data_IF_436717451170
#
_entry.id   IF_436717451170
#
_cell.length_a   1.000
_cell.length_b   1.000
_cell.length_c   1.000
_cell.angle_alpha   90.00
_cell.angle_beta   90.00
_cell.angle_gamma   90.00
#
_symmetry.space_group_name_H-M   'P 1'
#
loop_
_entity.id
_entity.type
_entity.pdbx_description
1 polymer ?
#
# COMPACT_ATOMS: atom_id res chain seq x y z
N UNK A 1 -3.01 18.81 12.97
CA UNK A 1 -3.69 17.50 13.22
C UNK A 1 -3.04 16.60 13.79
N UNK A 2 -3.36 15.83 14.47
CA UNK A 2 -2.90 14.99 15.45
C UNK A 2 -3.71 14.07 15.30
N UNK A 3 -3.45 12.35 15.10
CA UNK A 3 -3.67 11.24 14.75
C UNK A 3 -2.94 9.78 15.90
N UNK A 4 -2.49 10.73 16.73
CA UNK A 4 -1.86 9.81 17.68
C UNK A 4 -2.56 9.23 19.13
N UNK A 5 -2.94 8.04 19.16
CA UNK A 5 -4.03 7.73 20.07
C UNK A 5 -3.39 6.49 21.04
N UNK A 6 -2.96 7.22 22.57
CA UNK A 6 -3.01 5.96 23.40
C UNK A 6 -1.07 5.74 23.17
N UNK A 7 -0.65 6.52 22.31
CA UNK A 7 1.31 6.08 21.97
C UNK A 7 0.78 5.57 20.69
N UNK A 8 -0.44 5.18 19.92
CA UNK A 8 0.46 4.73 19.00
C UNK A 8 -0.39 5.92 17.88
N UNK A 9 0.53 5.57 16.30
CA UNK A 9 0.17 6.52 15.39
C UNK A 9 -0.67 5.90 14.56
N UNK A 10 -1.90 6.80 14.32
CA UNK A 10 -2.71 6.27 13.37
C UNK A 10 -2.46 7.08 11.96
N UNK A 11 -2.81 6.40 10.82
CA UNK A 11 -2.35 6.77 9.57
C UNK A 11 -3.51 6.36 8.92
N UNK A 12 -3.42 6.31 7.06
CA UNK A 12 -4.19 6.05 6.53
C UNK A 12 -3.13 5.97 5.08
N UNK A 13 -3.54 4.89 4.55
CA UNK A 13 -2.83 4.65 2.79
C UNK A 13 -3.64 5.43 2.03
N UNK A 14 -3.15 6.12 1.00
CA UNK A 14 -4.08 7.53 0.20
C UNK A 14 -4.45 7.05 -0.91
N UNK A 15 -4.75 5.51 -1.06
CA UNK A 15 -5.19 4.15 -2.13
C UNK A 15 -6.85 4.34 -1.24
N UNK A 16 -6.74 4.48 -0.17
CA UNK A 16 -8.24 4.43 0.17
C UNK A 16 -9.26 5.58 0.17
N UNK A 17 -8.51 6.85 -0.72
CA UNK A 17 -9.62 7.79 -1.68
C UNK A 17 -9.49 7.26 -3.09
N UNK A 18 -9.11 6.13 -3.75
CA UNK A 18 -8.79 5.99 -5.02
C UNK A 18 -10.32 6.45 -5.62
N UNK A 19 -11.34 6.31 -5.31
CA UNK A 19 -12.24 6.56 -5.71
C UNK A 19 -13.11 7.95 -5.64
N UNK A 20 -12.59 8.70 -5.29
CA UNK A 20 -12.15 10.38 -4.54
C UNK A 20 -11.57 10.87 -5.60
N UNK A 21 -11.97 12.42 -6.03
CA UNK A 21 -10.74 13.17 -6.66
C UNK A 21 -9.61 13.24 -6.38
N UNK A 22 -8.63 12.77 -7.24
CA UNK A 22 -7.10 12.39 -6.80
C UNK A 22 -6.44 13.85 -6.31
N UNK A 23 -5.07 13.93 -6.59
CA UNK A 23 -4.13 14.68 -6.47
C UNK A 23 -3.77 15.16 -5.04
N UNK A 24 -2.44 15.79 -4.60
CA UNK A 24 -2.01 15.99 -3.39
C UNK A 24 -2.33 16.53 -2.58
N UNK A 25 -3.40 17.80 -2.95
CA UNK A 25 -4.17 18.79 -2.16
C UNK A 25 -5.73 18.24 -1.70
N UNK A 26 -5.99 17.17 -3.00
CA UNK A 26 -7.20 16.91 -2.18
C UNK A 26 -6.73 15.59 -1.01
N UNK A 27 -5.81 14.90 -1.09
CA UNK A 27 -5.42 14.31 -0.21
C UNK A 27 -4.74 14.61 1.33
N UNK A 28 -4.26 15.86 1.49
CA UNK A 28 -3.92 16.70 2.25
C UNK A 28 -5.66 17.29 2.87
N UNK A 29 -6.26 17.72 1.99
CA UNK A 29 -8.13 17.66 2.38
C UNK A 29 -8.82 16.49 3.09
N UNK A 30 -8.57 15.45 2.73
CA UNK A 30 -9.46 14.53 3.29
C UNK A 30 -8.45 13.59 4.72
N UNK A 31 -7.05 14.35 4.44
CA UNK A 31 -6.83 13.75 6.16
C UNK A 31 -7.04 14.60 6.78
N UNK A 32 -6.84 16.37 6.73
CA UNK A 32 -7.76 17.30 7.86
C UNK A 32 -8.84 16.96 7.94
N UNK A 33 -9.89 16.53 6.52
CA UNK A 33 -11.30 16.17 7.68
C UNK A 33 -11.43 14.95 8.13
N UNK A 34 -10.62 14.17 8.18
CA UNK A 34 -10.42 12.73 8.77
C UNK A 34 -9.47 12.80 9.91
N UNK A 35 -9.10 14.08 10.65
CA UNK A 35 -7.74 14.13 11.42
C UNK A 35 -6.53 13.29 11.34
N UNK A 36 -6.28 13.03 10.30
CA UNK A 36 -5.07 11.96 10.05
C UNK A 36 -3.79 12.91 9.66
N UNK A 37 -2.58 12.54 10.82
CA UNK A 37 -1.32 13.05 10.41
C UNK A 37 -0.40 12.48 10.26
N UNK A 38 -0.89 11.36 9.67
CA UNK A 38 0.42 10.21 9.25
C UNK A 38 -0.11 9.39 8.15
N UNK A 39 0.10 9.45 6.72
CA UNK A 39 0.22 8.76 5.48
C UNK A 39 1.17 8.23 4.92
N UNK A 40 0.85 6.79 4.42
CA UNK A 40 1.52 5.46 3.02
C UNK A 40 0.64 6.29 2.09
N UNK A 41 2.10 7.02 1.16
CA UNK A 41 1.53 7.63 0.16
C UNK A 41 2.00 6.81 -1.12
N UNK A 42 1.13 6.65 -2.10
CA UNK A 42 0.90 6.27 -3.31
C UNK A 42 2.21 6.70 -4.11
N UNK A 43 2.61 6.15 -4.48
CA UNK A 43 4.16 6.72 -5.49
C UNK A 43 3.20 7.27 -6.77
N UNK A 44 2.18 6.54 -7.18
CA UNK A 44 1.97 7.35 -8.29
C UNK A 44 0.96 9.10 -8.09
N UNK A 45 0.74 8.81 -7.27
CA UNK A 45 0.15 10.40 -6.22
C UNK A 45 0.64 11.27 -6.22
N UNK A 46 2.16 11.27 -5.78
CA UNK A 46 3.42 12.02 -5.78
C UNK A 46 4.46 11.86 -7.01
N UNK A 47 4.60 11.18 -8.35
CA UNK A 47 5.12 11.39 -9.62
C UNK A 47 4.33 12.18 -10.51
N UNK A 48 2.60 11.91 -10.11
CA UNK A 48 1.37 12.83 -10.56
C UNK A 48 1.57 14.28 -10.29
N UNK A 49 1.77 14.34 -9.02
CA UNK A 49 2.08 16.03 -8.42
C UNK A 49 3.60 16.37 -9.31
N UNK A 50 4.09 15.92 -9.60
CA UNK A 50 6.01 16.19 -9.71
C UNK A 50 5.59 15.95 -11.20
N UNK A 51 4.83 16.21 -12.09
CA UNK A 51 4.74 16.10 -13.52
C UNK A 51 5.08 14.96 -14.16
N UNK A 52 4.93 13.71 -13.62
CA UNK A 52 5.13 12.64 -14.19
C UNK A 52 4.61 12.30 -15.36
N UNK A 53 5.15 11.50 -16.27
CA UNK A 53 4.25 11.09 -18.05
C UNK A 53 2.94 10.49 -17.37
N UNK A 54 1.66 10.59 -18.19
CA UNK A 54 0.94 9.95 -17.66
C UNK A 54 0.80 8.58 -17.93
N UNK A 55 0.60 7.43 -16.94
CA UNK A 55 0.11 6.35 -17.83
C UNK A 55 -1.01 5.97 -18.29
N UNK A 56 -0.94 5.03 -19.61
CA UNK A 56 -1.63 4.39 -20.17
C UNK A 56 -2.47 3.63 -20.34
N UNK A 57 -1.98 3.11 -19.02
CA UNK A 57 -2.75 1.71 -18.53
C UNK A 57 -3.88 2.09 -17.75
N UNK A 58 -4.00 3.46 -17.36
CA UNK A 58 -5.24 4.13 -16.25
C UNK A 58 -6.15 3.96 -17.89
N UNK A 59 -5.98 4.87 -18.81
CA UNK A 59 -7.46 4.66 -19.83
C UNK A 59 -7.51 3.63 -20.77
N UNK A 60 -6.84 2.49 -20.45
CA UNK A 60 -7.34 0.39 -21.30
C UNK A 60 -8.18 0.09 -19.91
N UNK A 61 -7.81 0.66 -19.23
CA UNK A 61 -8.95 -0.33 -17.95
C UNK A 61 -10.29 0.74 -17.77
N UNK A 62 -10.01 1.84 -17.45
CA UNK A 62 -11.15 2.92 -17.93
C UNK A 62 -12.21 2.44 -19.43
N UNK A 63 -11.74 1.82 -20.21
CA UNK A 63 -12.31 1.88 -21.18
C UNK A 63 -13.37 0.34 -20.85
N UNK A 64 -13.15 -1.04 -20.25
CA UNK A 64 -13.73 -1.88 -19.68
C UNK A 64 -14.99 -0.75 -19.04
N UNK A 65 -16.10 -0.89 -19.47
CA UNK A 65 -17.02 -0.40 -18.92
C UNK A 65 -17.42 -1.14 -17.74
N UNK A 66 -17.93 -0.33 -16.40
CA UNK A 66 -18.76 -1.11 -14.92
C UNK A 66 -19.47 -1.88 -15.72
N UNK A 67 -19.58 -3.36 -15.53
CA UNK A 67 -20.59 -4.25 -15.97
C UNK A 67 -21.98 -3.61 -15.15
N UNK A 68 -23.10 -3.54 -15.46
CA UNK A 68 -24.06 -2.88 -15.48
C UNK A 68 -24.72 -3.12 -13.66
N UNK A 69 -25.06 -2.64 -12.65
CA UNK A 69 -25.54 -3.18 -11.45
C UNK A 69 -26.39 -4.24 -11.77
N UNK A 70 -26.53 -5.38 -10.87
CA UNK A 70 -27.52 -6.34 -10.63
C UNK A 70 -28.95 -5.84 -10.17
N UNK A 71 -29.24 -6.13 -10.93
CA UNK A 71 -31.35 -5.71 -11.01
C UNK A 71 -31.51 -6.00 -9.56
N UNK A 72 -32.56 -5.42 -8.93
CA UNK A 72 -32.91 -5.68 -7.83
C UNK A 72 -33.50 -7.32 -7.96
N UNK A 73 -32.99 -8.16 -6.75
CA UNK A 73 -33.10 -9.50 -6.69
C UNK A 73 -32.25 -10.13 -7.78
N UNK A 74 -31.37 -9.89 -8.35
CA UNK A 74 -30.57 -10.73 -8.62
C UNK A 74 -29.04 -11.04 -7.84
N UNK A 75 -28.75 -12.18 -7.76
CA UNK A 75 -27.43 -12.74 -6.99
C UNK A 75 -26.36 -11.45 -7.87
N UNK A 76 -25.15 -11.15 -7.22
CA UNK A 76 -24.25 -10.25 -8.09
C UNK A 76 -23.68 -11.39 -8.35
N UNK A 77 -22.87 -11.42 -9.80
CA UNK A 77 -21.92 -12.29 -10.29
C UNK A 77 -20.76 -12.27 -9.56
N UNK A 78 -20.10 -13.69 -9.05
CA UNK A 78 -18.95 -13.87 -8.60
C UNK A 78 -18.21 -12.46 -9.49
N UNK A 79 -16.99 -12.42 -8.70
CA UNK A 79 -15.69 -12.02 -9.46
C UNK A 79 -15.22 -12.96 -10.36
N UNK A 80 -15.26 -12.59 -11.79
CA UNK A 80 -14.67 -13.25 -12.67
C UNK A 80 -13.16 -13.07 -12.01
N UNK A 81 -12.29 -14.28 -11.57
CA UNK A 81 -10.87 -14.12 -11.82
C UNK A 81 -10.35 -13.80 -13.44
N UNK A 82 -10.54 -12.54 -13.56
CA UNK A 82 -9.61 -11.75 -14.71
C UNK A 82 -8.04 -12.60 -14.73
N UNK A 83 -7.80 -13.28 -16.19
CA UNK A 83 -5.99 -13.11 -16.06
C UNK A 83 -5.57 -12.37 -16.22
N UNK A 84 -4.45 -12.22 -16.26
CA UNK A 84 -3.40 -11.11 -17.17
C UNK A 84 -4.39 -10.26 -17.88
N UNK A 85 -4.12 -8.55 -17.90
CA UNK A 85 -4.97 -7.85 -19.13
C UNK A 85 -3.93 -8.45 -20.18
N UNK A 86 -4.75 -8.95 -21.46
CA UNK A 86 -3.87 -8.62 -22.86
C UNK A 86 -4.51 -7.69 -23.58
N UNK A 87 -3.18 -7.23 -23.78
CA UNK A 87 -2.96 -6.02 -24.67
C UNK A 87 -2.92 -6.04 -26.27
N UNK A 88 -3.17 -5.25 -26.86
CA UNK A 88 -3.21 -5.24 -28.52
C UNK A 88 -1.61 -4.70 -28.83
N UNK A 89 -1.32 -4.81 -29.86
CA UNK A 89 0.43 -4.45 -30.05
C UNK A 89 0.51 -3.38 -30.20
N UNK A 90 -0.71 -2.33 -30.67
CA UNK A 90 -0.77 -0.62 -30.38
C UNK A 90 -0.44 -0.68 -28.89
N UNK A 91 -1.35 -1.12 -27.83
CA UNK A 91 -1.18 -1.04 -26.39
C UNK A 91 -0.27 -1.35 -26.09
N UNK A 92 0.36 -2.19 -25.97
CA UNK A 92 1.59 -2.27 -25.76
C UNK A 92 3.16 -1.98 -26.39
N UNK A 93 2.50 -1.25 -27.33
CA UNK A 93 3.99 -0.25 -27.87
C UNK A 93 3.47 1.31 -27.05
N UNK A 94 2.52 1.61 -26.93
CA UNK A 94 2.30 3.05 -25.97
C UNK A 94 2.81 2.61 -24.61
N UNK A 95 2.95 1.45 -24.01
CA UNK A 95 3.16 0.86 -22.42
C UNK A 95 4.61 1.17 -22.79
N UNK A 96 5.02 0.28 -23.61
CA UNK A 96 6.96 -0.01 -23.55
C UNK A 96 7.17 1.91 -23.66
N UNK A 97 6.86 2.61 -24.97
CA UNK A 97 7.04 3.99 -25.09
C UNK A 97 6.72 4.73 -23.53
N UNK A 98 5.72 4.20 -22.76
CA UNK A 98 5.50 5.17 -21.51
C UNK A 98 6.71 4.54 -20.69
N UNK A 99 7.33 3.41 -20.73
CA UNK A 99 8.41 3.10 -19.69
C UNK A 99 9.43 3.61 -19.62
N UNK A 100 9.63 3.83 -20.86
CA UNK A 100 11.39 4.64 -21.37
C UNK A 100 11.11 6.17 -20.75
N UNK A 101 9.43 6.49 -21.20
CA UNK A 101 9.52 8.28 -20.67
C UNK A 101 9.61 8.21 -19.64
N UNK A 102 9.18 7.79 -18.27
CA UNK A 102 8.77 7.73 -17.46
C UNK A 102 9.97 7.55 -16.32
N UNK A 103 10.89 6.16 -17.09
CA UNK A 103 12.05 6.09 -16.73
C UNK A 103 13.29 7.69 -16.59
N UNK A 104 13.09 8.03 -18.09
CA UNK A 104 13.89 9.13 -18.27
C UNK A 104 13.57 9.81 -17.31
N UNK A 105 12.67 10.05 -16.92
CA UNK A 105 11.84 11.21 -16.26
C UNK A 105 12.29 11.39 -14.72
N UNK A 106 11.96 9.97 -14.00
CA UNK A 106 12.38 9.66 -12.60
C UNK A 106 14.29 9.66 -12.68
N UNK A 107 15.04 9.11 -13.53
CA UNK A 107 16.75 9.71 -13.31
C UNK A 107 16.64 10.89 -13.90
N UNK A 108 15.88 12.06 -14.66
CA UNK A 108 16.12 13.53 -14.45
C UNK A 108 15.61 14.48 -13.46
N UNK A 109 14.83 13.32 -13.00
CA UNK A 109 13.82 14.85 -11.60
C UNK A 109 14.73 15.19 -10.57
N UNK A 110 14.52 16.27 -10.49
CA UNK A 110 15.27 17.44 -9.55
C UNK A 110 14.49 17.24 -8.20
N UNK A 111 15.30 16.72 -6.98
CA UNK A 111 14.75 16.14 -5.59
C UNK A 111 14.33 17.49 -4.88
N UNK A 112 14.83 18.52 -5.23
CA UNK A 112 14.30 19.57 -4.67
C UNK A 112 12.56 19.98 -4.80
N UNK A 113 12.22 19.50 -5.76
CA UNK A 113 10.94 19.29 -6.21
C UNK A 113 9.99 18.61 -5.50
N UNK A 114 10.70 17.50 -4.36
CA UNK A 114 10.11 16.37 -3.89
C UNK A 114 10.33 16.98 -2.49
N UNK A 115 11.36 17.45 -1.88
CA UNK A 115 11.16 18.67 -0.94
C UNK A 115 9.96 19.68 -1.25
N UNK A 116 9.90 20.28 -2.07
CA UNK A 116 7.91 20.87 -2.00
C UNK A 116 7.48 20.00 -1.63
N UNK A 117 6.89 19.26 -2.49
CA UNK A 117 5.58 18.23 -1.49
C UNK A 117 5.73 17.80 -0.21
N UNK A 118 6.66 17.33 -0.28
CA UNK A 118 6.58 17.13 1.53
C UNK A 118 6.62 18.57 2.30
N UNK A 119 7.08 19.18 2.31
CA UNK A 119 6.81 20.85 2.92
C UNK A 119 5.37 21.27 2.71
N UNK A 120 4.88 20.92 1.61
CA UNK A 120 3.11 21.33 1.54
C UNK A 120 2.45 20.22 2.26
N UNK A 121 2.83 18.97 2.57
CA UNK A 121 1.86 17.63 3.89
C UNK A 121 2.39 18.23 5.25
N UNK A 122 3.91 18.85 5.42
CA UNK A 122 4.29 18.64 6.19
C UNK A 122 3.37 20.37 6.87
N UNK A 123 3.29 21.33 5.82
CA UNK A 123 2.99 22.26 6.88
C UNK A 123 1.48 22.54 6.70
N UNK A 124 0.68 21.25 6.06
CA UNK A 124 -0.70 20.89 6.32
C UNK A 124 -0.68 20.16 8.26
N UNK A 125 0.41 19.83 8.29
CA UNK A 125 0.50 18.54 9.65
C UNK A 125 0.80 17.68 9.58
N UNK A 126 0.98 16.78 8.22
CA UNK A 126 0.87 15.62 8.00
C UNK A 126 2.08 15.06 7.65
N UNK A 127 2.68 14.06 7.90
CA UNK A 127 3.41 12.95 7.66
C UNK A 127 3.40 11.88 7.35
N UNK A 128 4.31 11.74 6.07
CA UNK A 128 4.78 10.58 5.62
C UNK A 128 5.43 9.25 5.84
N UNK A 129 5.03 8.58 5.80
CA UNK A 129 5.89 7.33 6.64
C UNK A 129 6.10 6.08 6.10
N UNK A 130 5.36 6.27 4.62
CA UNK A 130 6.02 5.06 3.69
C UNK A 130 5.39 5.63 2.12
N UNK A 131 6.20 5.31 1.32
CA UNK A 131 5.93 5.62 -0.19
C UNK A 131 6.16 4.90 -0.46
N UNK A 132 4.76 3.82 -1.49
CA UNK A 132 4.17 3.17 -2.08
C UNK A 132 4.61 3.18 -3.50
N UNK A 133 5.94 3.18 -3.80
CA UNK A 133 6.86 3.08 -5.18
C UNK A 133 7.02 1.83 -5.85
N UNK A 134 6.30 0.56 -5.24
CA UNK A 134 6.21 -0.58 -6.15
C UNK A 134 7.33 -0.69 -7.02
N UNK A 135 8.81 -1.15 -6.07
CA UNK A 135 10.29 -0.96 -7.11
C UNK A 135 10.13 -2.58 -7.77
N UNK A 136 8.70 -3.29 -7.62
CA UNK A 136 9.10 -4.71 -8.60
C UNK A 136 8.76 -4.45 -9.90
N UNK A 137 7.83 -3.15 -10.34
CA UNK A 137 7.48 -2.86 -11.49
C UNK A 137 8.15 -2.00 -12.13
N UNK A 138 9.91 -1.84 -11.27
CA UNK A 138 10.83 -0.90 -12.01
C UNK A 138 11.42 -1.80 -12.94
N UNK A 139 12.08 -1.42 -14.03
CA UNK A 139 12.70 -1.48 -15.33
C UNK A 139 14.35 -1.85 -15.04
N UNK A 140 14.61 -1.17 -14.00
CA UNK A 140 16.47 -1.07 -13.83
C UNK A 140 16.67 -0.70 -12.34
N UNK A 141 18.24 -0.79 -12.02
CA UNK A 141 18.18 -1.06 -10.34
C UNK A 141 18.22 1.06 -10.29
N UNK A 142 18.57 1.63 -11.66
CA UNK A 142 18.90 2.89 -10.84
C UNK A 142 17.23 3.40 -10.64
N UNK A 143 16.64 3.16 -11.08
CA UNK A 143 14.97 3.39 -10.67
C UNK A 143 14.54 2.49 -9.34
N UNK A 144 14.98 1.58 -8.76
CA UNK A 144 15.04 0.99 -7.83
C UNK A 144 15.21 2.02 -6.61
N UNK A 145 17.14 2.40 -7.41
CA UNK A 145 17.83 3.38 -6.35
C UNK A 145 16.94 4.86 -6.32
N UNK A 146 15.81 5.29 -7.41
CA UNK A 146 15.05 6.44 -7.00
C UNK A 146 14.24 6.33 -6.37
N UNK A 147 13.39 5.20 -6.35
CA UNK A 147 12.21 5.07 -5.37
C UNK A 147 12.70 5.20 -3.52
N UNK A 148 14.32 4.60 -3.34
CA UNK A 148 14.35 5.13 -1.94
C UNK A 148 14.68 6.51 -1.65
N UNK A 149 15.59 7.06 -2.77
CA UNK A 149 16.02 8.47 -3.06
C UNK A 149 14.81 9.28 -2.71
N UNK A 150 13.62 9.38 -3.39
CA UNK A 150 12.21 9.64 -3.73
C UNK A 150 11.65 9.68 -2.10
N UNK A 151 11.30 9.15 -1.84
CA UNK A 151 11.07 8.36 -0.40
C UNK A 151 11.97 8.97 0.81
N UNK A 152 13.07 9.11 0.86
CA UNK A 152 13.91 9.70 1.73
C UNK A 152 13.81 11.31 1.61
N UNK A 153 13.57 11.90 0.89
CA UNK A 153 13.69 13.07 0.57
C UNK A 153 11.62 13.68 0.84
N UNK A 154 11.10 12.62 0.63
CA UNK A 154 9.54 13.18 1.49
C UNK A 154 9.53 12.89 3.01
N UNK A 155 10.51 12.86 3.29
CA UNK A 155 10.89 12.32 4.83
C UNK A 155 10.36 10.96 5.63
N UNK A 156 9.71 9.78 4.85
CA UNK A 156 9.69 8.90 4.78
C UNK A 156 10.98 7.59 5.06
N UNK A 157 10.53 6.50 6.15
CA UNK A 157 11.65 5.82 6.74
C UNK A 157 11.35 4.41 5.84
N UNK A 158 10.35 4.37 5.43
CA UNK A 158 10.43 3.02 4.35
C UNK A 158 9.63 3.00 2.62
N UNK A 159 10.18 2.01 1.53
CA UNK A 159 9.49 1.86 0.57
C UNK A 159 8.86 0.46 0.95
N UNK A 160 7.93 0.81 0.40
CA UNK A 160 6.46 -0.78 0.32
C UNK A 160 6.66 -1.21 -1.18
N UNK A 161 6.18 -2.50 -1.19
CA UNK A 161 5.59 -2.90 -2.24
C UNK A 161 4.95 -4.63 -1.85
N UNK A 162 4.64 -5.29 -2.54
CA UNK A 162 4.11 -6.65 -2.77
C UNK A 162 4.90 -7.33 -1.54
N UNK A 163 4.63 -8.70 -0.79
CA UNK A 163 5.33 -9.37 -0.49
C UNK A 163 6.09 -10.26 -1.63
N UNK A 164 6.97 -10.83 -1.41
CA UNK A 164 8.09 -11.23 -2.88
C UNK A 164 9.08 -11.73 -2.24
N UNK A 165 9.94 -12.99 -1.88
CA UNK A 165 11.59 -13.39 -2.51
C UNK A 165 12.29 -12.35 -3.32
N UNK A 166 11.82 -12.77 -4.72
CA UNK A 166 13.07 -11.79 -5.68
C UNK A 166 13.12 -10.51 -5.41
N UNK A 167 11.78 -9.79 -5.26
CA UNK A 167 12.19 -8.52 -4.79
C UNK A 167 12.54 -8.22 -3.80
N UNK A 168 12.55 -8.97 -2.84
CA UNK A 168 13.11 -8.44 -1.50
C UNK A 168 14.81 -8.22 -1.80
N UNK A 169 15.36 -9.82 -2.49
CA UNK A 169 16.54 -10.10 -2.94
C UNK A 169 17.42 -8.65 -3.71
N UNK A 170 16.85 -8.79 -4.41
CA UNK A 170 16.89 -7.75 -5.43
C UNK A 170 17.06 -6.02 -4.95
N UNK A 171 15.99 -5.47 -3.83
CA UNK A 171 15.97 -3.94 -3.30
C UNK A 171 16.22 -4.13 -1.89
N UNK A 172 17.19 -4.78 -1.35
CA UNK A 172 18.04 -5.12 0.37
C UNK A 172 19.13 -4.33 0.16
N UNK A 173 19.76 -4.41 -1.32
CA UNK A 173 21.00 -3.46 -1.24
C UNK A 173 20.48 -1.57 -0.81
N UNK A 174 19.59 -1.25 -1.46
CA UNK A 174 19.02 -0.36 -1.85
C UNK A 174 18.63 0.40 -0.62
N UNK A 175 17.72 0.02 0.10
CA UNK A 175 17.43 -0.23 1.41
C UNK A 175 18.42 -0.08 2.74
N UNK A 176 19.76 -0.79 2.21
CA UNK A 176 20.76 -0.80 3.24
C UNK A 176 21.33 0.64 2.89
N UNK A 177 21.77 0.91 1.28
CA UNK A 177 22.24 1.95 1.22
C UNK A 177 21.57 3.35 1.61
N UNK A 178 20.59 3.39 1.61
CA UNK A 178 19.73 4.82 1.72
C UNK A 178 19.72 4.65 3.55
N UNK A 179 19.87 3.51 4.27
CA UNK A 179 19.24 3.57 5.30
C UNK A 179 17.91 3.64 5.77
N UNK A 180 16.89 2.96 4.87
CA UNK A 180 15.76 2.90 4.67
C UNK A 180 15.19 1.36 4.79
N UNK A 181 14.06 1.26 5.43
CA UNK A 181 13.19 0.13 5.15
C UNK A 181 12.62 -0.11 3.83
N UNK A 182 12.80 -1.68 2.92
CA UNK A 182 11.62 -2.14 2.66
C UNK A 182 10.57 -2.88 3.44
N UNK A 183 9.56 -2.30 3.42
CA UNK A 183 8.27 -2.73 4.10
C UNK A 183 7.11 -3.57 3.32
N UNK A 184 7.08 -4.77 3.25
CA UNK A 184 6.42 -5.57 2.75
C UNK A 184 5.27 -5.48 2.72
N UNK A 185 4.12 -5.53 1.85
CA UNK A 185 3.00 -5.65 2.20
C UNK A 185 1.81 -6.95 1.64
N UNK A 186 1.66 -7.51 2.73
CA UNK A 186 1.05 -8.75 1.97
C UNK A 186 -0.62 -8.74 1.50
N UNK A 187 -0.83 -9.69 0.51
CA UNK A 187 -2.40 -9.93 0.38
C UNK A 187 -2.95 -11.57 0.91
N UNK A 188 -2.83 -12.25 -0.34
CA UNK A 188 -3.49 -13.49 0.37
C UNK A 188 -2.36 -14.68 0.21
N UNK A 189 -1.18 -14.32 0.25
CA UNK A 189 -0.02 -14.93 0.38
C UNK A 189 0.61 -15.57 1.29
N UNK A 190 -0.17 -15.45 2.46
CA UNK A 190 -0.30 -16.36 3.40
C UNK A 190 -1.11 -17.86 3.29
N UNK A 191 -2.24 -17.46 2.17
CA UNK A 191 -3.10 -19.01 2.55
C UNK A 191 -2.64 -19.95 1.36
N UNK A 192 -1.60 -19.47 0.75
CA UNK A 192 -0.76 -20.49 -0.33
C UNK A 192 -0.19 -21.15 0.16
N UNK A 193 -0.09 -22.67 0.00
CA UNK A 193 1.03 -23.68 0.76
C UNK A 193 2.49 -23.43 0.11
N UNK A 194 2.74 -23.94 1.95
CA UNK A 194 4.14 -23.44 1.97
C UNK A 194 4.26 -22.11 1.91
N UNK A 195 3.78 -21.38 1.73
CA UNK A 195 4.21 -19.79 2.06
C UNK A 195 5.09 -19.26 3.53
N UNK A 196 5.92 -18.47 3.66
CA UNK A 196 6.59 -18.13 5.04
C UNK A 196 7.34 -16.99 4.63
N UNK A 197 7.18 -15.78 4.93
CA UNK A 197 7.69 -14.28 5.36
C UNK A 197 9.59 -14.62 5.71
N UNK A 198 9.82 -15.94 6.75
CA UNK A 198 10.73 -16.11 7.18
C UNK A 198 12.19 -16.15 6.40
N UNK A 199 11.83 -17.05 5.21
CA UNK A 199 13.25 -16.57 4.39
C UNK A 199 13.24 -15.26 3.77
N UNK A 200 12.35 -14.79 3.79
CA UNK A 200 12.44 -13.15 3.00
C UNK A 200 13.02 -12.15 4.27
N UNK A 201 12.70 -12.28 5.18
CA UNK A 201 13.02 -11.63 6.51
C UNK A 201 14.59 -11.70 6.97
N UNK A 202 14.77 -12.96 6.37
CA UNK A 202 16.26 -13.42 6.38
C UNK A 202 16.56 -12.40 5.29
N UNK A 203 16.86 -12.09 4.20
CA UNK A 203 17.57 -11.47 3.69
C UNK A 203 18.77 -10.43 3.96
N UNK A 204 17.68 -9.27 5.16
CA UNK A 204 18.54 -8.06 5.55
C UNK A 204 17.92 -7.82 6.96
N UNK A 205 18.48 -7.10 8.23
CA UNK A 205 17.67 -6.70 8.61
C UNK A 205 16.58 -4.92 8.32
N UNK A 206 16.99 -4.56 7.04
CA UNK A 206 16.16 -3.62 6.52
C UNK A 206 15.26 -4.25 5.73
N UNK A 207 14.75 -5.59 6.02
CA UNK A 207 13.47 -6.34 5.39
C UNK A 207 12.62 -6.17 6.65
N UNK A 208 11.43 -5.73 6.33
CA UNK A 208 10.02 -5.27 7.17
C UNK A 208 8.73 -5.88 6.51
N UNK A 209 8.30 -5.84 7.35
CA UNK A 209 6.59 -6.00 7.28
C UNK A 209 5.63 -5.12 7.17
N UNK A 210 4.83 -4.66 6.29
CA UNK A 210 3.76 -3.63 6.21
C UNK A 210 2.81 -4.64 6.13
N UNK A 211 2.41 -5.47 7.50
CA UNK A 211 2.00 -6.23 7.98
C UNK A 211 0.48 -5.73 7.20
N UNK A 212 -0.46 -6.35 6.59
CA UNK A 212 -2.20 -6.36 6.47
C UNK A 212 -2.55 -7.18 7.03
N UNK A 213 -3.37 -7.15 8.37
CA UNK A 213 -3.89 -8.04 9.40
C UNK A 213 -4.82 -8.44 8.50
N UNK A 214 -6.08 -7.29 8.08
CA UNK A 214 -7.23 -7.46 7.29
C UNK A 214 -6.98 -8.88 6.34
N UNK A 215 -6.48 -8.91 5.48
CA UNK A 215 -6.02 -9.66 4.23
C UNK A 215 -5.23 -10.95 4.76
N UNK A 216 -4.36 -11.27 5.76
CA UNK A 216 -4.29 -11.97 6.68
C UNK A 216 -5.51 -13.12 7.16
N UNK A 217 -6.16 -12.40 8.55
CA UNK A 217 -7.24 -12.99 8.60
C UNK A 217 -8.28 -13.41 7.25
N UNK A 218 -8.61 -13.01 6.52
CA UNK A 218 -9.76 -13.04 5.36
C UNK A 218 -9.30 -14.10 4.55
N UNK A 219 -7.82 -14.12 4.44
CA UNK A 219 -7.39 -15.57 3.15
C UNK A 219 -7.26 -16.74 4.67
N UNK A 220 -6.50 -16.61 5.48
CA UNK A 220 -6.27 -17.74 6.79
C UNK A 220 -7.15 -18.38 7.99
N UNK A 221 -7.67 -17.77 8.09
CA UNK A 221 -9.09 -17.51 9.06
C UNK A 221 -8.28 -17.63 10.61
N UNK A 222 -6.63 -16.71 10.19
CA UNK A 222 -5.69 -17.24 11.32
C UNK A 222 -5.77 -16.16 12.48
N UNK A 223 -5.93 -15.85 13.66
CA UNK A 223 -6.01 -14.82 14.15
C UNK A 223 -5.10 -14.07 13.87
N UNK A 224 -4.75 -12.64 13.42
CA UNK A 224 -4.13 -11.74 13.10
C UNK A 224 -2.41 -11.33 14.74
N UNK A 225 -3.08 -11.20 15.36
CA UNK A 225 -2.14 -11.18 16.76
C UNK A 225 -0.74 -12.32 17.27
N UNK A 226 -1.07 -13.48 16.09
CA UNK A 226 -0.08 -14.69 15.99
C UNK A 226 0.89 -13.65 15.46
N UNK A 227 0.58 -13.10 14.37
CA UNK A 227 1.64 -12.71 13.96
C UNK A 227 2.51 -11.89 14.44
N UNK A 228 1.53 -10.89 14.71
CA UNK A 228 1.96 -9.30 15.38
C UNK A 228 3.07 -10.01 16.56
N UNK A 229 2.83 -10.60 17.29
CA UNK A 229 3.59 -11.57 18.52
C UNK A 229 4.88 -11.67 17.75
N UNK A 230 4.87 -12.41 16.83
CA UNK A 230 5.81 -13.86 16.60
C UNK A 230 6.89 -12.08 15.86
N UNK A 231 6.54 -11.53 14.72
CA UNK A 231 7.27 -10.93 14.00
C UNK A 231 7.33 -9.25 14.42
N UNK A 232 6.97 -8.89 15.59
CA UNK A 232 6.12 -7.65 16.35
C UNK A 232 7.65 -6.86 16.26
N UNK A 233 9.16 -7.19 16.12
CA UNK A 233 10.31 -6.37 15.86
C UNK A 233 10.97 -6.40 13.94
N UNK A 234 9.89 -7.16 13.69
CA UNK A 234 10.10 -6.62 12.06
C UNK A 234 8.71 -6.10 11.49
N UNK A 235 7.97 -5.48 12.17
CA UNK A 235 6.51 -5.19 11.83
C UNK A 235 6.97 -3.31 11.74
N UNK A 236 6.62 -2.95 10.60
CA UNK A 236 6.96 -1.47 10.42
C UNK A 236 5.81 -0.67 10.41
N UNK A 237 4.87 -1.40 9.42
CA UNK A 237 3.36 -0.74 10.45
C UNK A 237 2.00 -1.91 10.12
N UNK A 238 0.96 -1.82 10.27
CA UNK A 238 -0.14 -2.85 10.16
C UNK A 238 -0.78 -2.04 9.52
N UNK A 239 -1.44 -2.80 8.43
CA UNK A 239 -3.12 -2.62 7.43
C UNK A 239 -4.10 -2.98 8.27
N UNK A 240 -5.07 -2.12 8.76
CA UNK A 240 -6.11 -2.91 9.32
C UNK A 240 -7.04 -2.39 8.78
N UNK A 241 -8.09 -3.37 8.43
CA UNK A 241 -9.59 -3.75 7.38
C UNK A 241 -10.21 -4.34 8.32
N UNK A 242 -11.45 -4.37 8.14
CA UNK A 242 -12.86 -5.29 8.46
C UNK A 242 -13.10 -6.20 7.44
N UNK A 243 -13.09 -7.50 7.46
CA UNK A 243 -13.36 -8.80 6.95
C UNK A 243 -14.29 -9.97 7.58
N UNK A 244 -14.80 -10.26 6.34
CA UNK A 244 -15.20 -11.99 6.66
C UNK A 244 -13.96 -13.02 6.47
N UNK A 245 -14.45 -14.09 7.18
CA UNK A 245 -13.32 -14.95 7.13
C UNK A 245 -13.40 -15.92 5.80
N UNK A 246 -12.23 -16.58 5.72
CA UNK A 246 -11.93 -17.48 4.47
C UNK A 246 -12.98 -18.72 3.86
N UNK A 247 -13.97 -18.98 4.81
CA UNK A 247 -14.84 -20.04 4.90
C UNK A 247 -16.58 -19.55 5.31
N UNK A 248 -16.95 -17.92 5.09
CA UNK A 248 -18.00 -17.16 5.25
C UNK A 248 -18.79 -17.36 4.06
N UNK A 249 -20.12 -18.06 4.54
CA UNK A 249 -21.07 -18.33 3.56
C UNK A 249 -20.38 -17.83 1.74
N UNK A 250 -21.53 -17.33 1.49
CA UNK A 250 -21.45 -16.52 -0.38
C UNK A 250 -20.30 -15.68 -0.56
N UNK A 251 -19.79 -15.10 0.88
CA UNK A 251 -18.50 -14.05 0.69
C UNK A 251 -17.64 -13.90 1.51
N UNK A 252 -16.73 -15.05 0.99
CA UNK A 252 -15.46 -15.23 2.15
C UNK A 252 -14.77 -14.19 1.39
N UNK A 253 -13.37 -13.80 2.55
CA UNK A 253 -12.93 -12.35 2.41
C UNK A 253 -12.80 -11.42 2.18
N UNK A 254 -14.14 -11.23 1.98
CA UNK A 254 -14.70 -9.80 1.75
C UNK A 254 -15.04 -8.47 2.76
N UNK A 255 -14.07 -7.48 2.35
CA UNK A 255 -14.32 -6.16 3.14
C UNK A 255 -15.54 -5.63 3.46
N UNK A 256 -15.68 -5.62 4.86
CA UNK A 256 -16.60 -4.74 5.59
C UNK A 256 -16.85 -3.57 6.18
N UNK A 257 -17.86 -2.83 6.26
CA UNK A 257 -18.16 -1.70 7.56
C UNK A 257 -16.93 -2.60 8.50
N UNK A 258 -16.74 -1.36 9.46
CA UNK A 258 -15.87 -1.55 10.70
C UNK A 258 -16.57 -2.28 11.42
N UNK A 259 -16.21 -3.27 11.94
CA UNK A 259 -17.38 -3.63 13.51
C UNK A 259 -18.23 -4.75 12.78
N UNK A 260 -18.65 -4.89 11.35
CA UNK A 260 -19.78 -5.93 11.02
C UNK A 260 -19.05 -6.85 10.45
N UNK A 261 -17.96 -6.90 10.09
CA UNK A 261 -17.41 -8.51 9.74
C UNK A 261 -16.38 -9.46 10.53
N UNK A 262 -15.99 -10.27 10.70
CA UNK A 262 -15.58 -11.24 11.57
C UNK A 262 -14.24 -11.19 12.43
N UNK A 263 -13.31 -10.08 11.14
CA UNK A 263 -12.02 -9.67 11.96
C UNK A 263 -11.61 -9.10 13.33
N UNK A 264 -11.03 -10.10 14.54
CA UNK A 264 -10.39 -9.58 15.73
C UNK A 264 -9.98 -8.01 15.73
N UNK A 265 -10.30 -7.32 15.42
CA UNK A 265 -10.36 -5.93 15.13
C UNK A 265 -9.63 -5.33 16.82
N UNK A 266 -10.62 -5.32 17.58
CA UNK A 266 -10.47 -4.76 19.34
C UNK A 266 -9.26 -5.47 19.54
N UNK A 267 -9.27 -7.15 19.46
CA UNK A 267 -8.02 -7.66 20.19
C UNK A 267 -6.67 -7.16 19.55
N UNK A 268 -6.63 -7.19 18.01
CA UNK A 268 -5.49 -6.62 17.34
C UNK A 268 -4.99 -5.21 18.16
N UNK A 269 -6.16 -4.45 18.03
CA UNK A 269 -5.52 -3.02 18.44
C UNK A 269 -5.17 -2.80 19.76
N UNK A 270 -5.87 -3.60 20.66
CA UNK A 270 -5.02 -3.80 22.30
C UNK A 270 -4.22 -4.46 22.53
N UNK A 271 -3.30 -5.00 21.96
CA UNK A 271 -1.91 -5.83 21.41
C UNK A 271 -1.30 -4.97 20.71
N UNK A 272 -1.49 -3.72 20.05
CA UNK A 272 -0.71 -3.04 19.69
C UNK A 272 -0.40 -1.81 20.26
N UNK A 273 -1.44 -1.66 21.02
CA UNK A 273 -1.20 -0.52 22.07
C UNK A 273 -0.41 -1.15 22.78
N UNK A 274 -0.49 -2.08 23.62
CA UNK A 274 0.64 -2.93 24.44
C UNK A 274 1.93 -2.72 24.13
N UNK A 275 1.96 -3.17 23.04
CA UNK A 275 3.28 -3.56 22.37
C UNK A 275 4.10 -1.87 22.10
N UNK A 276 3.13 -0.77 22.40
CA UNK A 276 4.20 0.54 22.22
C UNK A 276 5.42 0.77 21.54
N UNK A 277 6.15 -0.28 21.21
CA UNK A 277 7.50 -0.02 20.48
C UNK A 277 7.38 -0.05 18.78
N UNK A 278 6.94 0.03 18.33
CA UNK A 278 6.69 0.91 17.06
C UNK A 278 6.00 0.77 15.90
N UNK A 279 4.68 0.17 16.61
CA UNK A 279 3.56 -0.53 15.46
C UNK A 279 2.71 1.31 15.02
N UNK A 280 2.62 1.41 13.59
CA UNK A 280 1.66 2.17 12.86
C UNK A 280 1.04 1.56 12.44
N UNK A 281 -0.78 2.04 12.42
CA UNK A 281 -1.59 1.81 12.41
C UNK A 281 -1.97 2.25 10.59
N UNK A 282 -2.20 1.59 9.24
CA UNK A 282 -2.72 2.57 8.68
C UNK A 282 -3.81 1.24 8.29
N UNK A 283 -5.18 2.53 8.22
CA UNK A 283 -6.05 2.54 8.09
C UNK A 283 -6.47 1.92 6.41
N UNK A 284 -6.64 0.79 6.18
CA UNK A 284 -7.18 0.51 4.04
C UNK A 284 -8.62 0.59 4.30
N UNK A 285 -9.21 1.15 3.23
CA UNK A 285 -10.95 1.08 3.29
C UNK A 285 -11.18 1.36 4.29
N UNK A 286 -11.95 3.05 4.27
CA UNK A 286 -13.32 3.22 4.46
C UNK A 286 -14.26 3.01 3.78
N UNK A 287 -14.73 2.35 3.69
CA UNK A 287 -15.74 2.08 2.65
C UNK A 287 -16.83 2.75 3.20
N UNK A 288 -17.57 3.77 2.51
CA UNK A 288 -18.51 4.52 2.82
C UNK A 288 -19.52 3.73 2.20
N UNK A 289 -20.60 3.24 2.86
CA UNK A 289 -22.27 2.72 2.11
C UNK A 289 -22.46 3.96 1.35
#
# INVERSE_FOLDING_TARGET
VNSKFGGVQIGTITYSWRSMPGGLENIIKYCQEANISSIELMGGDLEAYLGAPENPMMKFFRRQAPQPAAKPGEKPAAPRRMGPPKFTPEQQAEIDKYKEEVKAWRLGLDLSKVEGARKLLSDAGISVHIVKMQPSGMGSDEEVDYAFKVAKAMGAKAVTDEINLETAKRVAPFAEKHGMYMAFHNHMQYAEEGFSCDPILAISPSIMLNFDAGHFFGSTGIHPNEMIKKYHDRIYSVHLKDKTGPTTGDQPNTNQVWGQGEMPLEDVLLLIKQDRKSTRLNSSHLSRS
#
